data_IF_025781808183
#
_entry.id   IF_025781808183
#
_cell.length_a   1.000
_cell.length_b   1.000
_cell.length_c   1.000
_cell.angle_alpha   90.00
_cell.angle_beta   90.00
_cell.angle_gamma   90.00
#
_symmetry.space_group_name_H-M   'P 1'
#
loop_
_entity.id
_entity.type
_entity.pdbx_description
1 polymer ?
#
# COMPACT_ATOMS: atom_id res chain seq x y z
N UNK A 1 10.15 38.01 -21.31
CA UNK A 1 9.90 37.14 -21.72
C UNK A 1 8.88 36.34 -22.65
N UNK A 2 9.52 35.46 -23.22
CA UNK A 2 8.46 34.51 -24.75
C UNK A 2 7.79 33.99 -24.00
N UNK A 3 6.27 34.59 -24.12
CA UNK A 3 4.85 33.66 -23.52
C UNK A 3 5.16 32.33 -24.01
N UNK A 4 4.67 31.37 -23.16
CA UNK A 4 4.98 30.22 -23.41
C UNK A 4 3.72 29.86 -24.50
N UNK A 5 3.56 28.64 -25.84
CA UNK A 5 2.56 28.39 -26.23
C UNK A 5 1.28 27.76 -25.60
N UNK A 6 0.04 28.05 -25.68
CA UNK A 6 -0.73 27.25 -25.41
C UNK A 6 -1.37 25.97 -24.96
N UNK A 7 -0.40 24.93 -26.21
CA UNK A 7 0.08 24.15 -25.96
C UNK A 7 1.24 23.61 -25.14
N UNK A 8 1.74 24.17 -24.96
CA UNK A 8 3.11 24.06 -23.51
C UNK A 8 2.26 23.95 -22.57
N UNK A 9 1.75 25.13 -22.55
CA UNK A 9 1.34 25.30 -20.86
C UNK A 9 0.28 23.76 -20.63
N UNK A 10 -0.37 23.56 -21.69
CA UNK A 10 -1.37 22.13 -21.42
C UNK A 10 -0.46 20.74 -21.23
N UNK A 11 0.62 20.89 -21.79
CA UNK A 11 1.53 20.00 -21.64
C UNK A 11 2.23 20.06 -20.13
N UNK A 12 1.95 20.93 -19.68
CA UNK A 12 2.82 21.23 -18.77
C UNK A 12 2.07 21.33 -17.27
N UNK A 13 0.95 21.31 -17.37
CA UNK A 13 -0.68 21.63 -16.67
C UNK A 13 -1.38 20.20 -16.70
N UNK A 14 -0.65 19.06 -16.57
CA UNK A 14 -0.88 17.73 -17.13
C UNK A 14 -2.16 17.24 -16.20
N UNK A 15 -2.72 17.15 -14.84
CA UNK A 15 -3.74 17.31 -13.93
C UNK A 15 -4.63 18.94 -14.04
N UNK A 16 -4.98 19.04 -14.76
CA UNK A 16 -6.09 20.32 -14.86
C UNK A 16 -7.13 19.91 -13.80
N UNK A 17 -6.87 20.05 -12.62
CA UNK A 17 -7.04 19.80 -11.10
C UNK A 17 -7.20 21.42 -10.33
N UNK A 18 -8.32 21.95 -9.56
CA UNK A 18 -8.06 22.84 -8.84
C UNK A 18 -7.86 22.31 -7.36
N UNK A 19 -7.81 20.87 -7.03
CA UNK A 19 -7.27 20.91 -5.67
C UNK A 19 -6.00 21.82 -5.25
N UNK A 20 -5.33 21.01 -4.23
CA UNK A 20 -4.49 21.37 -3.52
C UNK A 20 -3.45 20.34 -4.12
N UNK A 21 -2.14 21.03 -3.90
CA UNK A 21 -0.90 20.37 -4.32
C UNK A 21 -0.28 19.98 -2.58
N UNK A 22 -0.55 18.94 -1.91
CA UNK A 22 -0.01 18.54 -0.72
C UNK A 22 1.81 17.99 -0.46
N UNK A 23 2.57 18.83 0.13
CA UNK A 23 3.57 18.04 0.49
C UNK A 23 3.94 17.00 1.66
N UNK A 24 3.83 16.18 1.67
CA UNK A 24 4.35 14.73 2.34
C UNK A 24 6.05 14.87 2.84
N UNK A 25 5.94 14.92 3.85
CA UNK A 25 7.37 14.47 4.26
C UNK A 25 7.46 12.87 5.35
N UNK A 26 8.43 12.19 4.88
CA UNK A 26 8.78 11.05 5.81
C UNK A 26 10.50 11.33 6.29
N UNK A 27 10.66 11.70 7.73
CA UNK A 27 11.65 12.14 8.27
C UNK A 27 12.08 10.38 9.11
N UNK A 28 12.81 9.70 8.40
CA UNK A 28 13.45 8.60 8.73
C UNK A 28 14.81 9.10 10.08
N UNK A 29 14.61 8.76 11.08
CA UNK A 29 15.55 8.96 12.25
C UNK A 29 16.55 8.05 11.92
N UNK A 30 17.64 8.35 12.44
CA UNK A 30 18.66 7.06 12.34
C UNK A 30 18.75 6.42 13.99
N UNK A 31 17.46 6.34 14.06
CA UNK A 31 17.75 6.05 15.88
C UNK A 31 17.72 4.38 15.17
N UNK A 32 18.07 3.47 16.86
CA UNK A 32 17.56 1.90 17.04
C UNK A 32 16.34 1.45 17.06
N UNK A 33 15.95 2.60 16.39
CA UNK A 33 13.86 1.81 16.67
C UNK A 33 13.60 1.78 15.15
N UNK A 34 14.40 3.01 14.10
CA UNK A 34 14.12 3.24 12.75
C UNK A 34 12.74 3.90 12.48
N UNK A 35 12.46 4.95 13.55
CA UNK A 35 11.62 6.16 13.48
C UNK A 35 11.15 6.78 12.69
N UNK A 36 10.06 6.68 11.86
CA UNK A 36 10.11 7.19 10.91
C UNK A 36 8.74 8.85 11.30
N UNK A 37 8.90 9.97 10.97
CA UNK A 37 8.08 11.35 11.03
C UNK A 37 7.30 11.08 9.75
N UNK A 38 5.82 10.82 9.73
CA UNK A 38 5.14 10.96 8.33
C UNK A 38 4.58 12.74 8.62
N UNK A 39 4.57 13.68 8.24
CA UNK A 39 3.91 14.85 8.28
C UNK A 39 3.41 15.39 6.68
N UNK A 40 2.18 15.98 6.79
CA UNK A 40 1.68 17.09 5.54
C UNK A 40 1.77 18.42 6.09
N UNK A 41 2.09 19.07 4.50
CA UNK A 41 1.47 20.10 5.29
C UNK A 41 0.29 20.82 4.81
N UNK A 42 -0.62 20.32 5.74
CA UNK A 42 -2.19 20.89 5.41
C UNK A 42 -2.61 21.33 6.40
N UNK A 43 -3.92 21.18 7.32
CA UNK A 43 -4.72 21.93 8.07
C UNK A 43 -5.42 20.38 8.87
N UNK A 44 -5.72 19.12 7.78
CA UNK A 44 -6.56 17.80 8.79
C UNK A 44 -5.07 17.01 7.78
N UNK A 45 -4.87 16.10 8.75
CA UNK A 45 -4.26 14.55 8.60
C UNK A 45 -4.94 13.92 7.44
N UNK A 46 -4.00 13.77 6.68
CA UNK A 46 -4.06 12.73 5.20
C UNK A 46 -3.62 11.41 4.98
N UNK A 47 -4.05 10.64 4.53
CA UNK A 47 -3.71 9.10 4.45
C UNK A 47 -3.43 9.11 3.32
N UNK A 48 -2.34 8.49 2.72
CA UNK A 48 -1.64 8.74 1.56
C UNK A 48 -0.87 6.91 1.61
N UNK A 49 -1.75 6.12 0.45
CA UNK A 49 -1.20 4.97 -0.21
C UNK A 49 0.16 5.10 -0.56
N UNK A 50 1.21 4.02 0.16
CA UNK A 50 2.34 4.17 0.52
C UNK A 50 3.30 2.64 -0.09
N UNK A 51 4.63 2.73 -0.61
CA UNK A 51 5.11 1.79 -1.13
C UNK A 51 5.77 1.26 0.11
N UNK A 52 5.77 1.58 1.46
CA UNK A 52 6.92 1.26 2.15
C UNK A 52 6.16 1.65 3.54
N UNK A 53 6.11 0.88 4.33
CA UNK A 53 5.91 0.98 5.82
C UNK A 53 4.62 1.50 6.50
N UNK A 54 3.56 0.59 6.80
CA UNK A 54 2.68 0.84 7.83
C UNK A 54 3.17 0.43 9.04
N UNK A 55 3.53 1.09 9.80
CA UNK A 55 4.32 1.33 10.90
C UNK A 55 5.21 -0.28 11.14
N UNK A 56 5.72 0.28 12.34
CA UNK A 56 7.09 -1.24 12.23
C UNK A 56 6.13 -2.38 12.92
N UNK A 57 5.12 -2.98 13.54
CA UNK A 57 4.43 -3.76 13.67
C UNK A 57 3.58 -4.74 11.84
N UNK A 58 3.38 -3.61 11.10
CA UNK A 58 2.96 -4.25 10.03
C UNK A 58 4.14 -5.40 8.99
N UNK A 59 3.68 -6.33 8.75
CA UNK A 59 5.20 -7.04 8.15
C UNK A 59 4.36 -7.72 6.90
N UNK A 60 3.17 -7.73 6.30
CA UNK A 60 3.01 -7.18 4.87
C UNK A 60 1.91 -6.48 4.96
N UNK A 61 1.84 -5.92 4.02
CA UNK A 61 0.87 -5.03 3.23
C UNK A 61 0.63 -5.19 1.96
N UNK A 62 -0.18 -6.26 1.28
CA UNK A 62 -0.45 -6.09 0.28
C UNK A 62 -1.26 -5.41 -0.38
N UNK A 63 -1.66 -4.12 -1.20
CA UNK A 63 -2.65 -3.82 -2.00
C UNK A 63 -3.39 -4.49 -3.20
N UNK A 64 -2.46 -5.31 -4.01
CA UNK A 64 -2.89 -5.77 -5.15
C UNK A 64 -3.14 -4.52 -6.16
N UNK A 65 -2.07 -3.86 -5.92
CA UNK A 65 -2.15 -2.59 -7.24
C UNK A 65 -1.62 -3.12 -8.18
N UNK A 66 -1.90 -2.48 -9.40
CA UNK A 66 -1.22 -3.22 -10.78
C UNK A 66 -1.71 -3.47 -12.24
N UNK A 67 -1.28 -3.55 -13.35
CA UNK A 67 -2.23 -3.82 -14.24
C UNK A 67 -3.02 -5.08 -14.72
N UNK A 68 -4.53 -4.90 -15.30
CA UNK A 68 -4.85 -5.66 -15.53
C UNK A 68 -4.52 -6.90 -15.74
N UNK A 69 -5.25 -8.40 -15.57
CA UNK A 69 -4.33 -9.43 -15.97
C UNK A 69 -2.77 -9.77 -15.42
N UNK A 70 -2.47 -8.76 -14.66
CA UNK A 70 -0.71 -9.01 -14.12
C UNK A 70 -1.12 -10.27 -13.28
N UNK A 71 0.31 -11.60 -13.69
CA UNK A 71 0.14 -11.94 -13.18
C UNK A 71 1.41 -12.58 -11.95
N UNK A 72 2.04 -11.20 -12.05
CA UNK A 72 3.23 -11.24 -10.78
C UNK A 72 2.67 -10.08 -9.80
N UNK A 73 3.02 -9.51 -9.01
CA UNK A 73 3.01 -8.35 -7.59
C UNK A 73 4.22 -8.67 -7.26
N UNK A 74 4.71 -7.23 -6.53
CA UNK A 74 5.70 -7.06 -5.23
C UNK A 74 4.97 -6.35 -4.34
N UNK A 75 4.81 -7.40 -2.94
CA UNK A 75 4.45 -6.71 -1.66
C UNK A 75 5.37 -5.88 -1.46
N UNK A 76 4.60 -4.48 -1.14
CA UNK A 76 5.15 -3.27 -0.82
C UNK A 76 6.24 -3.83 0.32
N UNK A 77 6.08 -4.53 1.39
CA UNK A 77 7.15 -4.91 2.45
C UNK A 77 7.75 -5.88 2.87
N UNK A 78 7.25 -6.90 1.92
CA UNK A 78 8.27 -8.07 1.77
C UNK A 78 8.97 -8.76 0.75
N UNK A 79 8.06 -7.78 -0.36
CA UNK A 79 8.68 -7.90 -1.59
C UNK A 79 8.37 -8.97 -2.51
N UNK A 80 8.34 -10.71 -1.80
CA UNK A 80 8.53 -11.80 -2.29
C UNK A 80 6.80 -12.85 -2.56
N UNK A 81 5.72 -11.99 -3.02
CA UNK A 81 4.03 -12.58 -3.36
C UNK A 81 4.41 -13.40 -4.64
N UNK A 82 4.14 -14.93 -4.29
CA UNK A 82 4.08 -15.46 -5.47
C UNK A 82 2.66 -15.51 -6.01
N UNK A 83 2.30 -15.55 -7.25
CA UNK A 83 0.94 -16.02 -7.40
C UNK A 83 0.85 -17.37 -8.46
N UNK A 84 0.09 -18.09 -7.83
CA UNK A 84 -0.29 -19.88 -8.44
C UNK A 84 -1.63 -19.80 -9.09
N UNK A 85 -0.99 -20.76 -9.95
CA UNK A 85 -2.28 -21.29 -10.91
C UNK A 85 -2.30 -19.81 -11.92
N UNK A 86 -3.32 -19.19 -11.91
CA UNK A 86 -3.93 -18.79 -13.38
C UNK A 86 -4.02 -17.28 -12.41
N UNK A 87 -4.21 -17.29 -10.79
CA UNK A 87 -4.31 -15.77 -10.14
C UNK A 87 -3.49 -14.82 -10.88
N UNK A 88 -4.25 -13.40 -10.90
CA UNK A 88 -3.72 -12.39 -11.65
C UNK A 88 -4.71 -11.17 -10.71
N UNK A 89 -4.19 -9.81 -10.86
CA UNK A 89 -4.86 -8.51 -10.56
C UNK A 89 -6.03 -8.37 -11.31
N UNK A 90 -7.08 -7.74 -10.96
CA UNK A 90 -8.37 -7.44 -12.29
C UNK A 90 -8.14 -5.99 -11.45
N UNK A 91 -8.95 -4.76 -12.59
CA UNK A 91 -8.87 -3.47 -12.48
C UNK A 91 -10.11 -3.22 -12.67
N UNK A 92 -11.21 -4.11 -12.98
CA UNK A 92 -12.98 -4.36 -12.99
C UNK A 92 -13.15 -4.10 -11.70
N UNK A 93 -13.00 -4.95 -10.82
CA UNK A 93 -13.42 -5.18 -9.50
C UNK A 93 -12.19 -4.97 -8.35
N UNK A 94 -12.13 -3.87 -6.97
CA UNK A 94 -11.36 -3.19 -6.48
C UNK A 94 -11.78 -2.64 -5.09
N UNK A 95 -11.38 -3.03 -4.03
CA UNK A 95 -11.90 -1.60 -3.13
C UNK A 95 -10.82 -0.58 -3.17
N UNK A 96 -10.13 -0.74 -3.52
CA UNK A 96 -9.27 0.82 -2.98
C UNK A 96 -8.16 0.96 -4.67
N UNK A 97 -7.30 1.41 -4.87
CA UNK A 97 -6.19 1.79 -5.39
C UNK A 97 -6.64 1.63 -7.02
N UNK A 98 -5.94 0.80 -7.84
CA UNK A 98 -5.94 0.75 -8.98
C UNK A 98 -5.99 -0.76 -9.71
N UNK A 99 -6.47 -1.88 -8.98
CA UNK A 99 -7.15 -3.08 -8.79
C UNK A 99 -6.91 -3.84 -7.64
N UNK A 100 -7.64 -5.67 -8.08
CA UNK A 100 -7.64 -6.37 -6.16
C UNK A 100 -7.03 -7.64 -7.23
N UNK A 101 -6.67 -8.61 -6.10
CA UNK A 101 -6.39 -9.88 -6.50
C UNK A 101 -7.70 -10.74 -6.93
N UNK A 102 -7.84 -10.96 -7.92
CA UNK A 102 -8.77 -12.17 -8.57
C UNK A 102 -8.35 -13.51 -8.00
N UNK A 103 -8.89 -14.75 -7.82
CA UNK A 103 -9.08 -16.00 -7.10
C UNK A 103 -10.17 -16.53 -8.47
N UNK A 104 -10.11 -17.43 -9.11
CA UNK A 104 -11.23 -18.36 -9.75
C UNK A 104 -11.67 -19.41 -9.22
N UNK A 105 -11.52 -19.74 -7.97
CA UNK A 105 -11.97 -21.09 -7.18
C UNK A 105 -11.61 -21.91 -7.98
N UNK A 106 -10.13 -22.50 -8.30
CA UNK A 106 -9.94 -23.60 -8.91
C UNK A 106 -8.52 -23.71 -7.88
N UNK A 107 -7.02 -23.05 -9.16
CA UNK A 107 -6.16 -23.89 -8.86
C UNK A 107 -5.86 -22.38 -8.04
N UNK A 108 -6.17 -20.82 -8.27
CA UNK A 108 -5.54 -19.88 -7.46
C UNK A 108 -5.34 -19.64 -6.40
N UNK A 109 -3.95 -19.00 -5.54
CA UNK A 109 -3.95 -18.22 -4.72
C UNK A 109 -2.47 -17.42 -4.60
N UNK A 110 -2.04 -16.51 -3.81
CA UNK A 110 -0.65 -15.65 -3.63
C UNK A 110 -0.11 -16.81 -2.72
N UNK A 111 1.35 -17.16 -2.98
CA UNK A 111 2.48 -17.84 -1.28
C UNK A 111 3.15 -17.15 -1.08
N UNK A 112 3.59 -16.61 0.37
CA UNK A 112 4.86 -16.01 0.69
C UNK A 112 5.28 -16.90 0.94
N UNK A 113 6.72 -16.75 0.88
CA UNK A 113 7.67 -17.95 1.57
C UNK A 113 7.78 -17.72 3.19
N UNK A 114 8.48 -18.63 4.33
CA UNK A 114 8.19 -18.63 5.42
C UNK A 114 9.15 -17.82 5.59
N UNK A 115 9.07 -17.37 6.83
CA UNK A 115 9.75 -16.05 7.99
C UNK A 115 9.16 -16.20 9.46
N UNK A 116 10.02 -15.59 10.03
CA UNK A 116 9.53 -15.19 11.29
C UNK A 116 8.59 -14.27 11.56
N UNK A 117 8.24 -13.36 10.79
CA UNK A 117 7.27 -12.55 10.24
C UNK A 117 5.67 -12.75 10.83
N UNK A 118 5.44 -14.47 10.51
CA UNK A 118 4.21 -14.82 10.53
C UNK A 118 4.24 -16.14 11.44
N UNK A 119 5.61 -16.34 12.41
CA UNK A 119 5.86 -17.29 13.60
C UNK A 119 5.23 -16.18 14.79
N UNK A 120 3.51 -15.97 15.07
CA UNK A 120 2.95 -14.99 15.84
C UNK A 120 3.10 -15.51 17.44
N UNK A 121 3.59 -16.63 17.64
CA UNK A 121 4.05 -17.63 18.93
C UNK A 121 2.31 -16.89 20.06
N UNK A 122 2.72 -16.65 21.02
CA UNK A 122 1.99 -16.34 22.28
C UNK A 122 1.42 -14.82 22.17
N UNK A 123 2.34 -13.99 21.41
CA UNK A 123 1.90 -12.47 21.13
C UNK A 123 0.59 -12.15 20.26
N UNK A 124 0.57 -10.76 20.42
CA UNK A 124 -0.68 -10.12 19.90
C UNK A 124 -0.68 -10.46 18.30
N UNK A 125 -1.54 -9.83 18.02
CA UNK A 125 -1.39 -9.97 16.46
C UNK A 125 -2.60 -9.40 16.06
N UNK A 126 -2.50 -8.65 14.39
CA UNK A 126 -4.01 -8.64 13.16
C UNK A 126 -3.64 -9.04 12.43
N UNK A 127 -4.74 -9.93 11.67
CA UNK A 127 -4.71 -9.44 10.10
C UNK A 127 -5.78 -9.00 9.68
N UNK A 128 -5.68 -8.47 8.22
CA UNK A 128 -7.03 -8.05 8.20
C UNK A 128 -6.94 -7.28 6.87
N UNK A 129 -8.27 -7.85 5.91
CA UNK A 129 -8.37 -7.31 4.26
C UNK A 129 -9.96 -7.70 4.11
N UNK A 130 -9.84 -6.64 2.61
CA UNK A 130 -11.16 -6.58 1.99
C UNK A 130 -11.38 -7.88 1.21
N UNK A 131 -12.60 -8.39 1.23
CA UNK A 131 -13.07 -9.52 0.40
C UNK A 131 -14.13 -9.43 -0.30
N UNK A 132 -14.55 -9.62 -1.23
CA UNK A 132 -15.28 -9.45 -2.36
C UNK A 132 -15.94 -11.07 -3.24
N UNK A 133 -16.90 -11.79 -2.92
CA UNK A 133 -17.15 -13.15 -2.99
C UNK A 133 -17.69 -13.01 -4.79
N UNK A 134 -16.85 -13.67 -5.51
CA UNK A 134 -17.55 -13.90 -6.68
C UNK A 134 -19.34 -15.36 -6.42
N UNK A 135 -18.59 -15.90 -6.08
CA UNK A 135 -19.53 -17.36 -5.33
C UNK A 135 -19.59 -17.74 -3.96
N UNK A 136 -20.36 -17.82 -3.28
CA UNK A 136 -20.94 -18.11 -2.35
C UNK A 136 -21.41 -19.93 -2.20
N UNK A 137 -21.18 -20.03 -3.33
CA UNK A 137 -21.93 -21.80 -3.67
C UNK A 137 -20.79 -22.34 -4.42
N UNK A 138 -20.36 -23.60 -4.11
CA UNK A 138 -19.28 -24.76 -4.62
C UNK A 138 -18.83 -25.51 -4.28
N UNK A 139 -17.40 -25.05 -3.79
CA UNK A 139 -16.54 -25.80 -2.82
C UNK A 139 -17.55 -25.75 -1.50
N UNK A 140 -17.45 -26.66 -0.22
CA UNK A 140 -17.57 -27.23 0.89
C UNK A 140 -17.19 -25.87 1.72
N UNK A 141 -15.58 -25.68 1.57
CA UNK A 141 -14.76 -24.70 2.13
C UNK A 141 -13.77 -24.14 0.75
N UNK A 142 -13.72 -22.74 1.43
CA UNK A 142 -13.06 -21.85 0.53
C UNK A 142 -11.97 -21.04 1.64
N UNK A 143 -10.44 -21.07 1.24
CA UNK A 143 -9.41 -20.35 2.66
C UNK A 143 -9.17 -18.91 1.89
N UNK A 144 -9.95 -18.10 3.07
CA UNK A 144 -9.47 -16.88 2.65
C UNK A 144 -7.47 -16.87 3.00
N UNK A 145 -7.10 -17.43 4.12
CA UNK A 145 -5.65 -17.42 4.19
C UNK A 145 -5.38 -18.60 4.98
N UNK A 146 -4.30 -19.16 5.07
CA UNK A 146 -3.60 -20.22 5.85
C UNK A 146 -2.23 -19.97 6.05
N UNK A 147 -1.48 -20.64 7.44
CA UNK A 147 0.05 -20.79 7.31
C UNK A 147 0.28 -22.39 7.38
N UNK A 148 0.34 -23.39 5.99
CA UNK A 148 -0.02 -24.17 5.59
C UNK A 148 0.63 -24.63 4.76
N UNK A 149 0.66 -26.37 4.69
CA UNK A 149 1.30 -27.03 3.76
C UNK A 149 0.13 -27.64 2.95
N UNK A 150 -1.11 -27.55 2.90
CA UNK A 150 -2.29 -27.87 2.75
C UNK A 150 -2.44 -29.23 3.47
N UNK A 151 -2.06 -29.90 4.45
CA UNK A 151 -2.55 -30.91 5.12
C UNK A 151 -2.15 -30.63 6.79
N UNK A 152 -2.92 -31.61 7.61
CA UNK A 152 -2.61 -31.29 9.03
C UNK A 152 -3.44 -29.96 9.79
N UNK A 153 -2.80 -30.35 10.85
CA UNK A 153 -3.20 -29.16 11.96
C UNK A 153 -2.63 -27.53 11.73
N UNK A 154 -2.61 -26.60 11.32
CA UNK A 154 -1.83 -25.57 10.96
C UNK A 154 -2.03 -24.19 12.18
N UNK A 155 -0.77 -23.31 12.17
CA UNK A 155 -0.89 -22.22 13.18
C UNK A 155 -1.95 -21.42 13.40
N UNK A 156 -2.48 -21.27 11.75
CA UNK A 156 -3.50 -20.53 11.28
C UNK A 156 -4.28 -20.80 9.97
N UNK A 157 -6.02 -20.80 10.41
CA UNK A 157 -6.07 -20.98 9.07
C UNK A 157 -7.93 -20.17 9.08
N UNK A 158 -8.24 -18.92 8.45
CA UNK A 158 -9.24 -18.34 8.07
C UNK A 158 -10.38 -19.13 6.66
N UNK A 159 -10.86 -19.54 7.02
CA UNK A 159 -12.04 -20.40 5.66
C UNK A 159 -13.56 -20.07 5.95
N UNK A 160 -14.24 -19.89 4.48
CA UNK A 160 -15.32 -19.71 4.34
C UNK A 160 -15.97 -21.14 4.59
N UNK A 161 -17.33 -21.76 5.05
CA UNK A 161 -18.00 -22.56 4.33
C UNK A 161 -19.11 -21.97 3.40
N UNK A 162 -19.03 -23.07 2.34
CA UNK A 162 -20.20 -22.65 1.21
C UNK A 162 -21.59 -23.42 1.45
N UNK A 163 -22.67 -22.56 0.76
CA UNK A 163 -23.91 -23.60 1.96
C UNK A 163 -24.97 -21.94 2.04
N UNK A 164 -26.44 -22.26 1.49
CA UNK A 164 -27.16 -21.07 2.06
C UNK A 164 -27.22 -19.86 3.06
N UNK A 165 -26.30 -20.40 4.23
CA UNK A 165 -25.79 -19.39 5.23
C UNK A 165 -24.29 -19.15 5.38
N UNK A 166 -23.80 -19.64 4.32
CA UNK A 166 -21.99 -19.74 4.82
C UNK A 166 -21.58 -19.07 5.90
N UNK A 167 -20.91 -19.59 6.34
CA UNK A 167 -20.53 -18.75 7.53
C UNK A 167 -18.79 -18.55 7.71
N UNK A 168 -18.39 -17.62 8.34
CA UNK A 168 -16.58 -18.00 8.70
C UNK A 168 -16.15 -18.45 9.55
N UNK A 169 -15.35 -19.17 9.38
CA UNK A 169 -14.40 -19.92 10.15
C UNK A 169 -13.08 -20.12 10.68
N UNK A 170 -12.54 -19.83 12.11
CA UNK A 170 -11.28 -19.81 12.49
C UNK A 170 -11.10 -21.18 12.84
N UNK A 171 -9.56 -21.76 12.20
CA UNK A 171 -9.45 -22.65 12.98
C UNK A 171 -7.72 -22.55 13.19
N UNK A 172 -7.39 -23.08 14.28
CA UNK A 172 -6.05 -22.34 15.51
C UNK A 172 -5.27 -23.85 15.87
N UNK A 173 -4.34 -24.39 15.10
CA UNK A 173 -3.63 -25.14 16.31
C UNK A 173 -2.41 -24.52 17.09
N UNK A 174 -1.93 -25.04 18.58
CA UNK A 174 -1.33 -24.73 19.40
C UNK A 174 -0.28 -25.94 19.43
N UNK A 175 -0.31 -27.19 18.53
CA UNK A 175 0.13 -28.61 18.83
C UNK A 175 0.75 -29.26 17.74
N UNK A 176 -0.10 -28.89 16.69
CA UNK A 176 0.31 -29.41 15.36
C UNK A 176 0.06 -30.53 14.90
N UNK A 177 -0.97 -30.91 16.46
CA UNK A 177 -1.96 -32.14 16.10
C UNK A 177 -3.39 -32.79 16.48
N UNK A 178 -3.72 -31.07 16.89
CA UNK A 178 -5.19 -31.03 17.17
C UNK A 178 -5.47 -29.44 16.66
N UNK A 179 -6.61 -29.04 16.40
CA UNK A 179 -7.01 -27.78 16.33
C UNK A 179 -7.28 -27.67 18.31
N UNK A 180 -6.95 -26.35 18.76
CA UNK A 180 -7.60 -25.58 20.06
C UNK A 180 -9.03 -24.55 19.53
N UNK A 181 -8.82 -24.24 18.38
CA UNK A 181 -10.02 -23.55 17.85
C UNK A 181 -10.41 -23.98 16.71
N UNK A 182 -12.08 -24.48 16.79
CA UNK A 182 -12.60 -25.38 15.51
C UNK A 182 -13.82 -24.94 15.54
N UNK A 183 -14.03 -23.70 15.11
CA UNK A 183 -15.76 -23.15 15.69
C UNK A 183 -16.68 -23.07 14.57
N UNK A 184 -18.05 -23.24 14.47
CA UNK A 184 -19.17 -22.90 13.85
C UNK A 184 -19.41 -22.01 13.41
N UNK A 185 -18.37 -20.89 13.16
CA UNK A 185 -19.34 -20.03 12.09
C UNK A 185 -19.65 -18.63 12.66
N UNK A 186 -19.40 -17.33 12.28
CA UNK A 186 -19.52 -16.10 12.42
C UNK A 186 -21.09 -15.52 11.31
N UNK A 187 -21.11 -14.54 11.31
CA UNK A 187 -21.66 -13.86 10.09
C UNK A 187 -22.36 -14.79 9.14
N UNK A 188 -23.45 -14.94 8.95
CA UNK A 188 -24.19 -15.96 8.14
C UNK A 188 -24.53 -15.64 6.99
N UNK A 189 -24.94 -14.45 6.60
CA UNK A 189 -25.53 -13.26 5.57
C UNK A 189 -24.77 -12.47 4.63
N UNK A 190 -23.61 -12.61 4.34
CA UNK A 190 -22.44 -12.55 3.13
C UNK A 190 -23.48 -12.53 1.69
N UNK A 191 -22.96 -11.69 1.17
CA UNK A 191 -23.66 -11.34 -0.18
C UNK A 191 -22.45 -11.84 -1.36
N UNK A 192 -22.58 -12.35 -2.41
CA UNK A 192 -21.99 -12.31 -3.21
C UNK A 192 -21.68 -10.54 -3.81
N UNK A 193 -20.41 -10.13 -4.81
CA UNK A 193 -20.84 -9.51 -5.00
C UNK A 193 -20.22 -8.03 -4.26
N UNK A 194 -20.79 -8.45 -3.23
CA UNK A 194 -20.24 -6.95 -1.78
C UNK A 194 -19.16 -7.19 -1.50
N UNK A 195 -18.39 -6.17 -1.00
CA UNK A 195 -17.32 -5.93 -0.22
C UNK A 195 -17.29 -5.80 1.19
N UNK A 196 -16.32 -6.76 1.73
CA UNK A 196 -16.43 -6.89 3.12
C UNK A 196 -15.31 -7.21 3.66
N UNK A 197 -14.72 -6.21 4.84
CA UNK A 197 -13.65 -5.69 5.80
C UNK A 197 -13.79 -6.79 6.49
N UNK A 198 -12.39 -7.83 6.81
CA UNK A 198 -12.33 -8.76 7.74
C UNK A 198 -11.02 -8.65 8.70
N UNK A 199 -11.31 -8.67 9.71
CA UNK A 199 -10.40 -8.90 10.81
C UNK A 199 -10.29 -9.90 11.70
N UNK A 200 -8.75 -10.51 11.88
CA UNK A 200 -8.65 -11.63 12.71
C UNK A 200 -7.80 -10.92 14.22
N UNK A 201 -7.80 -10.68 15.18
CA UNK A 201 -7.32 -10.13 16.44
C UNK A 201 -6.90 -10.91 16.95
N UNK A 202 -5.72 -10.85 17.78
CA UNK A 202 -5.31 -11.62 18.94
C UNK A 202 -5.01 -10.91 19.82
N UNK A 203 -5.84 -10.26 21.01
CA UNK A 203 -5.24 -9.95 21.96
C UNK A 203 -5.09 -10.74 23.42
N UNK A 204 -3.53 -11.36 23.93
CA UNK A 204 -3.30 -11.85 25.02
C UNK A 204 -4.11 -13.36 24.58
N UNK A 205 -5.17 -13.99 25.47
CA UNK A 205 -5.41 -15.19 24.84
C UNK A 205 -7.17 -14.99 24.31
N UNK A 206 -7.33 -13.57 23.53
CA UNK A 206 -8.56 -13.75 22.91
C UNK A 206 -8.25 -13.23 21.57
N UNK A 207 -9.13 -14.16 20.64
CA UNK A 207 -9.42 -14.00 19.33
C UNK A 207 -10.20 -13.69 18.84
N UNK A 208 -10.16 -12.47 18.26
CA UNK A 208 -11.59 -11.97 17.59
C UNK A 208 -12.03 -11.99 16.06
N UNK A 209 -12.74 -12.53 15.76
CA UNK A 209 -13.18 -12.19 14.04
C UNK A 209 -14.20 -10.85 14.26
N UNK A 210 -13.82 -9.76 13.48
CA UNK A 210 -14.77 -8.95 13.09
C UNK A 210 -14.81 -8.73 11.43
N UNK A 211 -16.55 -8.48 11.09
CA UNK A 211 -16.84 -8.47 9.60
C UNK A 211 -17.69 -6.90 9.90
N UNK A 212 -16.87 -6.08 8.74
CA UNK A 212 -17.29 -4.65 8.33
C UNK A 212 -16.73 -4.12 10.34
N UNK A 213 -15.93 -4.20 10.41
CA UNK A 213 -15.27 -3.75 12.19
C UNK A 213 -16.45 -3.58 13.33
N UNK A 214 -17.55 -4.91 13.20
CA UNK A 214 -18.52 -4.96 14.00
C UNK A 214 -18.04 -6.95 14.86
N UNK A 215 -17.32 -6.67 16.01
CA UNK A 215 -17.38 -8.09 16.78
C UNK A 215 -18.04 -9.12 16.21
N UNK A 216 -17.99 -10.40 15.66
CA UNK A 216 -18.67 -11.60 14.81
C UNK A 216 -18.12 -12.90 15.93
N UNK A 217 -17.14 -12.77 15.99
CA UNK A 217 -16.90 -14.10 16.44
C UNK A 217 -15.90 -13.84 17.94
N UNK A 218 -15.78 -14.04 19.40
CA UNK A 218 -14.84 -14.25 20.06
C UNK A 218 -14.62 -15.07 20.87
N UNK A 219 -13.54 -15.78 20.95
CA UNK A 219 -12.87 -16.80 21.45
C UNK A 219 -11.60 -17.02 22.49
N UNK A 220 -11.87 -17.03 23.67
CA UNK A 220 -10.89 -17.50 24.65
C UNK A 220 -9.71 -18.49 24.63
N UNK A 221 -8.82 -18.81 23.77
CA UNK A 221 -7.69 -19.56 23.78
C UNK A 221 -6.36 -19.20 24.07
N UNK A 222 -6.12 -19.93 25.38
CA UNK A 222 -4.54 -19.84 26.31
C UNK A 222 -3.76 -20.76 24.96
N UNK A 223 -1.89 -19.96 24.78
CA UNK A 223 -1.29 -20.65 24.88
C UNK A 223 -0.17 -20.59 22.78
N UNK A 224 0.73 -20.88 22.99
CA UNK A 224 1.36 -20.51 21.60
C UNK A 224 1.11 -21.12 20.92
N UNK A 225 1.01 -20.54 19.67
CA UNK A 225 0.44 -21.01 18.17
C UNK A 225 1.52 -22.07 17.96
N UNK A 226 1.43 -22.99 17.10
CA UNK A 226 2.45 -24.07 16.48
C UNK A 226 2.81 -23.08 15.50
N UNK A 227 4.57 -24.05 15.16
CA UNK A 227 5.64 -23.35 14.43
C UNK A 227 5.72 -24.44 13.31
N UNK A 228 5.42 -24.06 11.81
CA UNK A 228 5.81 -24.72 10.46
C UNK A 228 6.56 -23.74 9.82
N UNK A 229 7.20 -24.97 9.17
CA UNK A 229 7.92 -24.34 8.11
C UNK A 229 7.14 -23.92 6.67
N UNK A 230 5.72 -24.28 6.84
CA UNK A 230 4.67 -23.77 5.57
C UNK A 230 5.00 -22.17 5.08
N UNK A 231 4.77 -22.20 4.03
CA UNK A 231 4.54 -20.52 3.53
C UNK A 231 3.69 -20.44 4.11
N UNK A 232 3.07 -18.59 3.91
CA UNK A 232 2.04 -18.11 4.23
C UNK A 232 1.08 -17.87 3.11
N UNK A 233 -0.13 -18.49 3.39
CA UNK A 233 -1.16 -18.47 1.44
C UNK A 233 -2.21 -17.64 1.96
N UNK A 234 -2.91 -16.68 0.67
CA UNK A 234 -3.97 -16.14 0.23
C UNK A 234 -4.51 -16.51 -0.47
N UNK A 235 -6.14 -16.71 -0.20
CA UNK A 235 -6.75 -17.13 -1.16
C UNK A 235 -6.65 -18.86 -1.46
N UNK A 236 -5.76 -19.20 -0.38
CA UNK A 236 -6.41 -20.90 -0.37
C UNK A 236 -5.77 -21.63 0.92
N UNK A 237 -5.80 -22.92 1.04
CA UNK A 237 -5.02 -23.59 1.77
C UNK A 237 -3.84 -24.69 0.99
N UNK A 238 -2.97 -23.59 0.42
CA UNK A 238 -2.02 -24.55 -0.66
C UNK A 238 -2.66 -25.32 -1.64
N UNK A 239 -3.22 -24.54 -2.67
CA UNK A 239 -4.43 -24.94 -3.68
C UNK A 239 -5.58 -26.15 -3.05
N UNK A 240 -5.53 -26.59 -1.71
CA UNK A 240 -6.49 -27.25 -1.20
C UNK A 240 -7.96 -26.24 -0.98
N UNK A 241 -8.83 -26.19 -0.97
CA UNK A 241 -10.12 -25.45 -0.66
C UNK A 241 -9.95 -23.76 -1.10
N UNK A 242 -9.86 -23.84 -2.36
CA UNK A 242 -9.51 -22.57 -3.28
C UNK A 242 -10.34 -21.10 -3.00
N UNK A 243 -10.42 -20.50 -2.85
CA UNK A 243 -11.41 -19.13 -2.96
C UNK A 243 -11.67 -18.54 -3.74
N UNK A 244 -13.22 -18.25 -3.98
CA UNK A 244 -13.66 -17.60 -5.51
C UNK A 244 -14.16 -16.35 -5.14
N UNK A 245 -13.46 -15.39 -5.57
CA UNK A 245 -13.79 -14.08 -5.78
C UNK A 245 -12.32 -12.91 -5.54
N UNK A 246 -12.64 -11.70 -4.81
CA UNK A 246 -11.13 -10.56 -5.13
C UNK A 246 -10.83 -10.20 -3.60
N UNK A 247 -9.47 -10.15 -3.08
CA UNK A 247 -9.23 -9.77 -1.89
C UNK A 247 -7.92 -8.36 -2.07
N UNK A 248 -8.21 -7.87 -1.52
CA UNK A 248 -8.09 -6.31 -1.51
C UNK A 248 -7.24 -5.99 0.15
N UNK A 249 -6.13 -4.94 -0.35
CA UNK A 249 -5.77 -4.45 1.33
C UNK A 249 -5.31 -5.31 2.41
N UNK A 250 -4.68 -6.50 1.77
CA UNK A 250 -4.02 -7.69 2.60
C UNK A 250 -2.98 -7.11 3.87
N UNK A 251 -2.85 -7.12 5.27
CA UNK A 251 -2.24 -6.68 6.11
C UNK A 251 -1.86 -8.25 7.48
N UNK A 252 -0.56 -8.02 7.49
CA UNK A 252 -0.50 -8.50 8.48
C UNK A 252 0.39 -8.06 9.36
N UNK A 253 -0.04 -8.12 10.61
CA UNK A 253 0.62 -7.06 11.85
C UNK A 253 0.97 -8.04 13.23
N UNK A 254 2.36 -8.01 13.40
CA UNK A 254 2.92 -8.47 14.10
C UNK A 254 3.18 -7.95 15.62
N UNK A 255 2.69 -8.14 16.69
CA UNK A 255 2.83 -7.62 17.91
C UNK A 255 2.08 -6.41 18.91
N UNK A 256 1.32 -6.30 17.74
CA UNK A 256 0.06 -5.95 18.09
C UNK A 256 -1.60 -6.07 17.85
N UNK A 257 -2.91 -5.70 18.61
CA UNK A 257 -3.96 -5.94 18.33
C UNK A 257 -4.46 -4.66 18.01
N UNK A 258 -4.43 -4.37 16.45
CA UNK A 258 -4.73 -3.00 16.30
C UNK A 258 -6.12 -2.11 16.70
N UNK A 259 -7.23 -3.40 17.03
CA UNK A 259 -8.53 -3.28 17.21
C UNK A 259 -8.93 -3.65 18.80
N UNK A 260 -9.12 -3.06 19.51
CA UNK A 260 -9.66 -3.79 20.77
C UNK A 260 -11.17 -3.55 20.89
N UNK A 261 -11.60 -2.73 20.27
CA UNK A 261 -12.95 -1.91 20.53
C UNK A 261 -13.62 -2.21 18.60
N UNK A 262 -14.95 -2.39 18.87
CA UNK A 262 -15.53 -2.32 17.27
C UNK A 262 -14.92 -0.67 16.74
N UNK A 263 -14.94 -1.22 15.29
CA UNK A 263 -14.11 0.50 14.24
C UNK A 263 -14.75 0.21 13.38
N UNK A 264 -14.96 1.63 12.77
CA UNK A 264 -15.42 1.52 11.20
C UNK A 264 -14.37 1.61 10.17
N UNK A 265 -14.23 0.29 9.34
CA UNK A 265 -13.53 -0.08 7.82
C UNK A 265 -12.60 1.13 7.78
N UNK A 266 -11.78 0.82 7.32
CA UNK A 266 -10.62 1.63 6.31
C UNK A 266 -11.44 2.23 5.38
N UNK A 267 -11.34 3.90 4.99
CA UNK A 267 -12.21 3.97 3.34
C UNK A 267 -11.11 4.92 2.82
N UNK A 268 -10.34 4.33 2.64
CA UNK A 268 -8.96 4.12 1.59
C UNK A 268 -8.17 3.08 1.79
N UNK A 269 -6.84 3.32 0.81
CA UNK A 269 -6.21 2.60 0.88
C UNK A 269 -5.27 2.38 2.28
N UNK A 270 -4.42 1.04 2.91
CA UNK A 270 -3.50 0.81 3.76
C UNK A 270 -2.33 2.10 3.14
N UNK A 271 -1.78 2.80 4.00
CA UNK A 271 -1.36 3.97 3.74
C UNK A 271 -0.50 4.31 5.08
N UNK A 272 0.29 5.43 4.89
CA UNK A 272 0.56 6.46 6.53
C UNK A 272 -0.52 7.52 6.62
N UNK A 273 -0.21 7.69 7.53
CA UNK A 273 -1.17 8.69 8.51
C UNK A 273 -0.05 9.61 8.58
N UNK A 274 -0.13 10.63 7.38
CA UNK A 274 0.97 11.63 7.66
C UNK A 274 -0.27 12.50 8.27
N UNK A 275 0.43 13.20 9.68
CA UNK A 275 0.05 14.23 10.46
C UNK A 275 0.14 15.42 9.94
N UNK A 276 -1.23 16.49 10.18
CA UNK A 276 -0.87 17.78 10.08
C UNK A 276 -0.19 18.40 11.09
N UNK A 277 0.97 19.03 10.28
CA UNK A 277 2.21 19.19 11.30
C UNK A 277 2.81 21.01 10.13
N UNK A 278 2.83 22.08 10.80
CA UNK A 278 3.38 23.22 10.07
C UNK A 278 4.94 22.64 10.01
N UNK A 279 5.33 23.10 8.43
CA UNK A 279 6.72 23.00 8.08
C UNK A 279 6.92 24.09 6.94
N UNK A 280 7.71 24.00 6.40
CA UNK A 280 7.87 24.87 5.10
C UNK A 280 9.18 24.34 4.56
N UNK A 281 9.42 24.13 3.05
CA UNK A 281 10.01 23.73 2.28
C UNK A 281 10.38 24.77 1.77
N UNK A 282 11.58 25.30 1.63
CA UNK A 282 12.74 25.93 0.06
C UNK A 282 13.04 25.53 -0.50
N UNK A 283 13.09 25.88 -1.78
CA UNK A 283 13.72 25.21 -2.97
C UNK A 283 15.18 25.43 -2.66
N UNK A 284 16.20 25.02 -3.45
CA UNK A 284 17.66 25.16 -3.40
C UNK A 284 18.00 26.72 -4.09
N UNK A 285 18.93 27.23 -3.12
CA UNK A 285 19.49 28.68 -3.19
C UNK A 285 20.60 28.47 -4.94
N UNK A 286 20.07 29.18 -5.36
CA UNK A 286 21.59 29.18 -6.48
C UNK A 286 22.61 30.12 -6.24
N UNK A 287 23.66 29.63 -5.69
CA UNK A 287 24.76 30.84 -5.05
C UNK A 287 26.16 30.47 -6.24
N UNK A 288 26.58 31.52 -6.34
CA UNK A 288 27.59 31.97 -8.23
C UNK A 288 28.78 31.35 -7.68
N UNK A 289 28.74 30.66 -6.50
CA UNK A 289 30.23 30.31 -6.08
C UNK A 289 30.49 29.20 -6.33
N UNK A 290 29.61 28.40 -7.22
CA UNK A 290 30.12 26.46 -7.54
C UNK A 290 29.58 25.43 -6.05
N UNK A 291 29.00 25.94 -4.97
CA UNK A 291 28.63 25.12 -4.04
C UNK A 291 27.35 24.42 -4.27
N UNK A 292 27.51 23.08 -3.62
CA UNK A 292 26.31 22.14 -4.10
C UNK A 292 24.81 22.76 -3.50
N UNK A 293 23.96 22.72 -4.44
CA UNK A 293 22.64 23.09 -3.94
C UNK A 293 21.90 22.41 -3.04
N UNK A 294 21.77 23.23 -1.55
CA UNK A 294 21.25 22.99 -0.09
C UNK A 294 19.78 22.81 -0.38
N UNK A 295 18.61 22.29 0.22
CA UNK A 295 17.67 22.38 0.17
C UNK A 295 17.04 22.88 1.90
N UNK A 296 16.01 23.49 2.35
CA UNK A 296 15.86 23.91 3.90
C UNK A 296 14.44 23.39 3.87
N UNK A 297 14.52 22.57 5.45
CA UNK A 297 13.48 22.27 5.58
C UNK A 297 13.11 22.87 6.82
N UNK A 298 11.77 23.57 7.40
CA UNK A 298 11.86 23.92 8.43
C UNK A 298 10.22 23.39 9.04
N UNK A 299 10.54 22.67 10.45
CA UNK A 299 9.19 22.02 11.08
C UNK A 299 9.16 23.09 12.68
N UNK A 300 8.01 23.04 12.78
CA UNK A 300 7.46 23.83 13.68
C UNK A 300 8.10 22.95 15.50
N UNK A 301 8.46 23.71 16.35
CA UNK A 301 9.36 23.18 17.45
C UNK A 301 8.24 23.17 18.60
N UNK A 302 7.34 24.22 18.14
CA UNK A 302 6.30 24.74 19.57
C UNK A 302 5.49 23.07 20.35
N UNK A 303 5.40 22.35 20.26
CA UNK A 303 5.21 21.26 20.71
C UNK A 303 6.67 20.30 21.02
N UNK A 304 8.09 20.84 20.87
CA UNK A 304 8.73 20.00 21.29
C UNK A 304 9.13 18.57 20.82
N UNK A 305 8.10 18.39 20.14
CA UNK A 305 7.91 16.71 19.61
C UNK A 305 9.27 16.28 18.70
N UNK A 306 10.54 17.43 17.68
CA UNK A 306 11.59 16.66 17.37
C UNK A 306 12.61 16.96 18.30
N UNK A 307 12.40 17.78 19.55
CA UNK A 307 13.41 18.08 20.34
C UNK A 307 14.45 16.61 21.03
N UNK A 308 13.66 15.85 21.61
CA UNK A 308 14.23 14.71 22.26
C UNK A 308 14.92 13.51 21.11
N UNK A 309 14.77 13.38 20.21
CA UNK A 309 15.30 12.55 19.05
C UNK A 309 16.27 13.70 18.75
N UNK A 310 16.44 14.81 18.64
CA UNK A 310 17.68 15.74 18.08
C UNK A 310 18.43 15.35 19.18
N UNK A 311 18.26 15.54 20.10
CA UNK A 311 19.42 15.41 21.45
C UNK A 311 19.77 14.29 21.42
N UNK A 312 19.27 13.34 21.11
CA UNK A 312 19.88 11.99 21.23
C UNK A 312 20.79 11.90 20.35
N UNK A 313 20.40 11.95 18.77
CA UNK A 313 20.86 11.79 16.98
C UNK A 313 21.94 13.07 16.95
N UNK A 314 22.25 13.56 17.69
CA UNK A 314 23.35 14.80 17.44
C UNK A 314 22.61 15.83 15.98
N UNK A 315 21.70 15.84 16.41
CA UNK A 315 20.98 16.80 15.48
C UNK A 315 20.00 15.74 14.51
N UNK A 316 20.48 14.48 14.37
CA UNK A 316 19.29 13.80 12.66
C UNK A 316 20.66 13.90 11.47
N UNK A 317 22.03 14.05 12.06
CA UNK A 317 22.78 13.91 10.73
C UNK A 317 22.44 12.59 10.12
N UNK A 318 22.61 12.89 8.97
CA UNK A 318 22.49 11.47 8.09
C UNK A 318 21.36 10.66 8.43
N UNK A 319 20.24 11.40 8.81
CA UNK A 319 18.72 10.57 9.13
C UNK A 319 18.32 11.25 7.31
N UNK A 320 17.21 10.69 6.71
CA UNK A 320 17.15 10.34 5.22
C UNK A 320 15.45 11.42 5.19
N UNK A 321 15.25 12.00 4.77
CA UNK A 321 13.90 12.95 4.68
C UNK A 321 14.13 12.52 2.95
N UNK A 322 12.27 12.33 2.70
CA UNK A 322 11.52 11.64 1.92
C UNK A 322 11.02 12.82 1.71
N UNK A 323 10.38 13.82 0.69
CA UNK A 323 9.46 14.48 0.19
C UNK A 323 9.22 13.76 -1.13
N UNK A 324 7.43 13.88 -1.21
CA UNK A 324 6.54 13.57 -2.01
C UNK A 324 5.66 14.57 -1.94
N UNK A 325 5.18 14.88 -3.33
CA UNK A 325 4.65 16.29 -3.73
C UNK A 325 3.47 15.50 -4.42
N UNK A 326 1.99 15.22 -3.98
CA UNK A 326 0.95 14.39 -4.19
C UNK A 326 -0.33 15.54 -4.63
N UNK A 327 -1.29 15.41 -5.52
CA UNK A 327 -2.77 16.09 -5.28
C UNK A 327 -3.45 15.70 -4.64
N UNK A 328 -4.24 16.62 -3.48
CA UNK A 328 -5.52 16.15 -2.58
C UNK A 328 -6.70 15.55 -3.46
N UNK A 329 -7.05 15.97 -4.64
CA UNK A 329 -7.89 14.82 -5.18
C UNK A 329 -7.87 13.38 -5.58
N UNK A 330 -6.44 13.19 -5.59
CA UNK A 330 -5.91 11.75 -5.71
C UNK A 330 -5.06 10.90 -4.54
N UNK A 331 -5.32 11.05 -3.57
CA UNK A 331 -4.75 10.65 -2.09
C UNK A 331 -5.21 9.14 -1.70
N UNK A 332 -6.45 8.89 -2.81
CA UNK A 332 -6.64 7.55 -2.92
C UNK A 332 -5.57 6.64 -3.80
N UNK A 333 -4.95 7.34 -4.70
CA UNK A 333 -4.02 6.47 -5.75
C UNK A 333 -3.06 7.03 -5.41
N UNK A 334 -2.10 5.81 -5.61
CA UNK A 334 -0.68 6.10 -5.29
C UNK A 334 0.03 6.44 -6.92
N UNK A 335 -0.38 8.22 -6.61
CA UNK A 335 0.05 8.88 -7.82
C UNK A 335 0.96 10.05 -6.92
N UNK A 336 2.01 10.34 -7.26
CA UNK A 336 3.21 11.34 -6.82
C UNK A 336 3.44 12.12 -8.18
N UNK A 337 3.51 13.43 -7.87
CA UNK A 337 4.29 14.34 -9.15
C UNK A 337 5.68 14.05 -8.96
N UNK A 338 6.11 14.20 -7.64
CA UNK A 338 7.78 14.46 -7.55
C UNK A 338 7.76 13.63 -6.18
N UNK A 339 8.97 12.76 -6.11
CA UNK A 339 9.36 12.02 -4.84
C UNK A 339 11.46 12.42 -5.16
N UNK A 340 11.22 12.72 -3.97
CA UNK A 340 13.05 13.59 -3.39
C UNK A 340 13.17 12.92 -2.63
N UNK A 341 14.24 12.19 -2.35
CA UNK A 341 15.43 11.65 -0.83
C UNK A 341 16.30 12.76 -0.77
N UNK A 342 16.36 13.12 0.29
CA UNK A 342 17.54 14.01 0.72
C UNK A 342 18.23 13.36 2.13
N UNK A 343 19.27 13.46 2.23
CA UNK A 343 19.98 13.66 3.06
C UNK A 343 20.09 14.84 4.64
N UNK A 344 20.35 15.11 5.47
CA UNK A 344 20.06 16.05 6.32
C UNK A 344 21.96 16.22 7.44
N UNK A 345 22.14 17.09 6.59
CA UNK A 345 23.73 17.31 6.38
C UNK A 345 23.90 18.11 7.74
N UNK A 346 22.91 19.43 8.16
CA UNK A 346 22.61 19.87 9.52
C UNK A 346 21.49 20.52 9.99
N UNK A 347 21.52 20.54 11.41
CA UNK A 347 20.44 20.82 11.73
C UNK A 347 20.49 22.10 12.86
N UNK A 348 19.52 23.09 13.01
CA UNK A 348 19.57 23.84 13.84
C UNK A 348 18.17 24.27 14.68
N UNK A 349 18.26 24.82 15.69
CA UNK A 349 16.77 24.37 16.53
C UNK A 349 16.37 26.11 16.80
N UNK A 350 15.27 26.39 16.67
CA UNK A 350 15.30 28.02 17.78
C UNK A 350 13.57 27.55 18.63
N UNK A 351 12.91 28.41 18.96
CA UNK A 351 11.88 28.22 19.93
C UNK A 351 10.68 28.23 19.31
N UNK A 352 11.04 28.35 17.86
CA UNK A 352 9.89 27.79 16.77
C UNK A 352 9.90 26.92 15.96
N UNK A 353 11.00 27.37 16.00
CA UNK A 353 11.49 26.00 13.98
C UNK A 353 12.43 25.14 14.49
N UNK A 354 12.58 24.11 14.38
CA UNK A 354 13.38 22.84 14.01
C UNK A 354 13.71 23.58 12.03
N UNK A 355 15.10 23.67 11.74
CA UNK A 355 15.48 24.32 10.66
C UNK A 355 16.48 22.88 10.07
N UNK A 356 16.39 22.23 9.32
CA UNK A 356 17.07 21.04 8.61
C UNK A 356 17.85 22.18 7.13
N UNK A 357 19.08 21.52 7.12
CA UNK A 357 19.97 21.82 5.98
C UNK A 357 20.05 20.47 5.47
N UNK A 358 19.38 20.01 3.65
CA UNK A 358 18.83 18.98 3.62
C UNK A 358 20.34 19.13 2.74
N UNK A 359 20.71 17.56 2.03
CA UNK A 359 22.02 17.39 0.93
C UNK A 359 21.23 17.50 -0.70
N UNK A 360 21.47 17.65 -1.72
CA UNK A 360 21.30 17.48 -2.77
C UNK A 360 21.00 15.59 -2.75
N UNK A 361 20.00 15.81 -3.44
CA UNK A 361 19.64 13.91 -3.89
C UNK A 361 20.45 13.48 -4.95
N UNK A 362 20.76 12.39 -4.00
CA UNK A 362 21.81 11.48 -4.42
C UNK A 362 21.37 10.97 -5.86
N UNK A 363 22.31 11.69 -6.94
CA UNK A 363 22.25 11.29 -8.22
C UNK A 363 22.56 10.25 -8.79
N UNK A 364 23.19 8.92 -7.77
CA UNK A 364 23.48 7.64 -8.44
C UNK A 364 22.06 6.87 -7.63
N UNK A 365 20.73 7.12 -7.22
CA UNK A 365 19.74 6.65 -6.12
C UNK A 365 18.88 7.37 -7.48
N UNK A 366 19.05 8.57 -8.35
CA UNK A 366 17.79 8.90 -9.14
C UNK A 366 18.01 8.37 -10.93
N UNK A 367 17.16 7.62 -11.13
CA UNK A 367 16.69 7.62 -12.71
C UNK A 367 16.70 8.37 -13.00
N UNK A 368 17.50 8.70 -14.34
CA UNK A 368 17.37 10.17 -15.10
C UNK A 368 17.30 9.81 -16.43
N UNK A 369 16.52 10.16 -17.29
CA UNK A 369 14.99 10.73 -16.71
C UNK A 369 14.13 10.09 -16.08
N UNK A 370 13.16 10.51 -14.75
CA UNK A 370 12.52 10.03 -14.05
C UNK A 370 11.64 9.19 -14.96
N UNK A 371 11.58 9.66 -16.44
CA UNK A 371 10.53 9.42 -17.39
C UNK A 371 10.75 9.24 -18.76
N UNK A 372 10.48 7.81 -19.47
CA UNK A 372 10.77 7.50 -20.37
C UNK A 372 9.64 8.47 -21.61
N UNK A 373 10.64 9.28 -21.83
CA UNK A 373 9.93 10.10 -23.66
C UNK A 373 10.12 9.45 -24.62
N UNK A 374 8.70 9.32 -25.20
CA UNK A 374 8.41 8.41 -26.48
C UNK A 374 7.72 9.11 -27.22
N UNK A 375 7.90 9.43 -28.59
CA UNK A 375 7.81 10.12 -29.91
C UNK A 375 6.08 9.61 -29.79
N UNK A 376 5.59 7.91 -30.16
CA UNK A 376 4.53 7.81 -30.72
C UNK A 376 3.46 6.60 -29.55
N UNK A 377 4.32 6.62 -28.95
CA UNK A 377 3.98 5.63 -27.43
C UNK A 377 3.55 5.86 -26.31
N UNK A 378 2.05 6.01 -25.89
CA UNK A 378 1.52 6.48 -24.94
C UNK A 378 2.39 5.50 -23.47
N UNK A 379 2.95 6.86 -22.38
CA UNK A 379 3.85 6.02 -21.25
C UNK A 379 2.87 5.73 -20.34
N UNK A 380 1.47 6.10 -20.41
CA UNK A 380 0.54 6.22 -19.02
C UNK A 380 0.04 4.82 -18.71
N UNK A 381 0.00 4.33 -17.92
CA UNK A 381 -0.75 3.22 -17.46
C UNK A 381 -2.19 3.17 -17.83
N UNK A 382 -2.38 2.42 -18.32
CA UNK A 382 -4.03 2.29 -19.01
C UNK A 382 -5.27 2.64 -17.87
N UNK A 383 -6.36 3.49 -17.70
CA UNK A 383 -7.04 3.71 -16.57
C UNK A 383 -6.57 4.44 -15.21
N UNK A 384 -5.13 4.34 -15.33
CA UNK A 384 -4.36 5.41 -14.08
C UNK A 384 -5.05 6.95 -14.49
N UNK A 385 -5.08 7.93 -13.20
CA UNK A 385 -5.41 8.97 -13.07
C UNK A 385 -4.70 10.32 -14.29
N UNK A 386 -3.40 9.37 -14.91
CA UNK A 386 -2.44 10.49 -16.14
C UNK A 386 -3.36 10.04 -17.00
N UNK A 387 -4.08 8.91 -17.40
CA UNK A 387 -4.69 7.92 -18.77
C UNK A 387 -6.29 8.94 -18.54
N UNK A 388 -6.81 9.01 -17.43
CA UNK A 388 -8.09 9.65 -17.31
C UNK A 388 -8.95 8.82 -18.18
N UNK A 389 -8.80 7.91 -18.89
CA UNK A 389 -9.68 6.90 -19.21
C UNK A 389 -10.92 6.63 -18.36
N UNK A 390 -11.89 6.92 -18.56
CA UNK A 390 -13.22 5.71 -18.00
C UNK A 390 -14.29 5.13 -18.47
N UNK A 391 -14.04 5.01 -19.75
CA UNK A 391 -14.46 4.19 -20.88
C UNK A 391 -14.47 2.68 -20.45
N UNK A 392 -15.52 1.21 -20.87
CA UNK A 392 -15.68 0.11 -20.20
C UNK A 392 -14.60 -0.65 -21.06
N UNK A 393 -13.70 -0.12 -22.31
CA UNK A 393 -12.05 -1.09 -22.95
C UNK A 393 -11.62 -1.22 -21.92
N UNK A 394 -10.74 -2.70 -21.35
CA UNK A 394 -9.94 -3.15 -20.33
C UNK A 394 -8.25 -3.08 -21.01
N UNK A 395 -8.44 -2.96 -22.47
CA UNK A 395 -6.99 -3.41 -22.92
C UNK A 395 -6.77 -1.45 -23.52
N UNK A 396 -5.32 -1.43 -23.75
CA UNK A 396 -4.89 -0.20 -24.55
C UNK A 396 -3.70 -0.46 -24.99
N UNK A 397 -3.73 -0.02 -26.83
CA UNK A 397 -2.42 -0.54 -27.29
C UNK A 397 -1.86 0.96 -27.61
N UNK A 398 -1.51 2.08 -26.69
CA UNK A 398 -0.72 2.80 -26.19
C UNK A 398 0.07 3.73 -27.39
N UNK A 399 -0.97 3.80 -28.39
CA UNK A 399 -0.86 4.56 -29.51
C UNK A 399 -1.73 6.11 -29.69
N UNK A 400 -1.55 6.93 -30.09
CA UNK A 400 -2.05 8.00 -30.48
C UNK A 400 -3.96 7.99 -31.24
N UNK A 401 -3.38 6.57 -32.31
CA UNK A 401 -4.50 6.60 -33.18
C UNK A 401 -5.50 5.78 -32.09
N UNK A 402 -4.79 5.02 -31.24
CA UNK A 402 -5.89 4.33 -30.28
C UNK A 402 -6.49 5.24 -29.12
N UNK A 403 -5.82 6.02 -28.58
CA UNK A 403 -6.15 7.04 -27.67
C UNK A 403 -7.47 8.16 -28.38
N UNK A 404 -6.94 8.28 -29.53
CA UNK A 404 -7.89 9.24 -30.48
C UNK A 404 -9.65 8.20 -30.68
N UNK A 405 -9.40 6.95 -31.13
CA UNK A 405 -10.76 6.00 -31.12
C UNK A 405 -11.11 5.93 -30.03
N UNK A 406 -10.81 6.24 -28.97
CA UNK A 406 -11.32 6.46 -27.46
C UNK A 406 -11.99 7.63 -27.43
N UNK A 407 -11.26 8.99 -27.97
CA UNK A 407 -11.45 10.51 -27.53
C UNK A 407 -10.80 10.59 -26.61
N UNK A 408 -9.63 10.36 -26.08
CA UNK A 408 -8.76 10.58 -24.92
C UNK A 408 -7.44 11.02 -25.35
N UNK A 409 -7.69 11.59 -26.41
CA UNK A 409 -6.33 12.10 -27.53
C UNK A 409 -5.64 13.23 -26.63
N UNK A 410 -6.46 13.85 -25.77
CA UNK A 410 -5.95 15.07 -25.33
C UNK A 410 -4.95 14.45 -23.92
N UNK A 411 -4.76 13.22 -23.44
CA UNK A 411 -4.32 12.88 -22.13
C UNK A 411 -3.33 11.87 -22.64
N UNK A 412 -3.09 11.82 -23.91
CA UNK A 412 -2.19 11.31 -25.03
C UNK A 412 -0.41 11.54 -24.28
N UNK A 413 -0.06 9.97 -23.52
CA UNK A 413 1.60 10.38 -22.93
C UNK A 413 2.69 10.47 -24.21
N UNK A 414 2.33 10.20 -25.30
CA UNK A 414 3.66 10.66 -26.54
C UNK A 414 3.60 11.68 -26.61
N UNK A 415 5.01 12.18 -27.42
CA UNK A 415 5.46 13.47 -27.52
C UNK A 415 5.53 13.16 -28.83
N UNK A 416 4.44 13.74 -29.83
CA UNK A 416 4.23 13.73 -31.13
C UNK A 416 5.51 14.53 -31.78
N UNK A 417 5.47 15.63 -31.31
CA UNK A 417 6.72 16.74 -31.34
C UNK A 417 8.10 16.10 -32.04
N UNK A 418 8.42 14.68 -30.96
CA UNK A 418 9.64 13.68 -31.12
C UNK A 418 9.83 12.89 -32.81
N UNK A 419 10.83 12.94 -32.83
CA UNK A 419 11.53 12.48 -34.23
C UNK A 419 10.61 11.03 -33.90
N UNK A 420 10.47 10.02 -34.50
CA UNK A 420 10.71 8.90 -34.45
C UNK A 420 11.48 8.15 -34.63
N UNK A 421 12.15 6.74 -33.63
CA UNK A 421 12.87 6.28 -32.95
C UNK A 421 14.21 7.33 -32.24
N UNK A 422 14.10 8.32 -32.15
CA UNK A 422 14.41 8.99 -30.93
C UNK A 422 14.53 9.33 -29.49
N UNK A 423 15.35 8.31 -28.79
CA UNK A 423 15.02 8.83 -26.93
C UNK A 423 15.86 10.50 -27.15
N UNK A 424 14.97 11.53 -26.21
CA UNK A 424 15.69 12.61 -26.21
C UNK A 424 16.10 12.38 -24.63
N UNK A 425 16.92 12.81 -24.11
CA UNK A 425 18.13 12.59 -22.45
C UNK A 425 17.66 14.20 -22.31
N UNK A 426 16.84 14.96 -21.51
CA UNK A 426 17.10 16.35 -21.39
C UNK A 426 18.07 16.68 -20.34
#
# INVERSE_FOLDING_TARGET
MKTISSNLVIEKNKLSTKAAWLILLDIALTDDAETVLQLVRNNEDVVFPSDVVTDSYTKLCSHFDGADEATAYTDPVQGAATFAGTAQLDTAQKKFGTASLLLDGDSDYVTIPDSEDWNFGSGDFTIDFWVRFASLTGSPYQALFSKSNGTGYSPILLFFTGGASGTLHLAVSINGTSWAIDNNGSKSDFAVDTWYHISLIRSGDVYTLRVDGISDLVVTQAGTLTITTAPFNIGSNLSTIPFNGWIDEFRISKGIARWTADFTPPTAAYGHLYTAFPFEFDPPKTTSKGEIPTYTLRVGNITRLLQPYLQTLSGGNGSVVDITIVNSELLAENYSELKITCDILACQSTAEWVTFTLGAPNPLRRRYPLERYLALHCRWHFKSCECGYTGAETTCKRTLADCRLRSNSVRFGGFTGMRSGSVRIA
#
